data_IF_556530598618
#
_entry.id   IF_556530598618
#
_cell.length_a   1.000
_cell.length_b   1.000
_cell.length_c   1.000
_cell.angle_alpha   90.00
_cell.angle_beta   90.00
_cell.angle_gamma   90.00
#
_symmetry.space_group_name_H-M   'P 1'
#
loop_
_entity.id
_entity.type
_entity.pdbx_description
1 polymer ?
#
# COMPACT_ATOMS: atom_id res chain seq x y z
N UNK A 1 -48.87 -5.14 -41.66
CA UNK A 1 -47.85 -4.97 -40.83
C UNK A 1 -46.32 -5.84 -40.32
N UNK A 2 -45.24 -5.69 -39.89
CA UNK A 2 -44.05 -6.16 -39.81
C UNK A 2 -43.43 -5.70 -38.44
N UNK A 3 -42.62 -6.36 -38.04
CA UNK A 3 -41.97 -6.36 -36.42
C UNK A 3 -40.41 -6.49 -36.67
N UNK A 4 -40.15 -5.67 -36.96
CA UNK A 4 -38.20 -5.31 -36.94
C UNK A 4 -37.40 -4.94 -35.48
N UNK A 5 -36.08 -4.70 -35.33
CA UNK A 5 -35.42 -4.11 -34.45
C UNK A 5 -35.81 -4.34 -33.15
N UNK A 6 -35.59 -5.92 -33.00
CA UNK A 6 -35.43 -6.77 -31.81
C UNK A 6 -34.22 -6.30 -31.08
N UNK A 7 -35.10 -5.60 -29.90
CA UNK A 7 -33.98 -5.39 -28.52
C UNK A 7 -34.52 -6.47 -27.33
N UNK A 8 -33.53 -6.96 -26.69
CA UNK A 8 -32.07 -7.85 -27.35
C UNK A 8 -32.26 -8.66 -28.40
N UNK A 9 -31.40 -8.56 -29.31
CA UNK A 9 -31.74 -9.55 -30.66
C UNK A 9 -32.04 -11.07 -30.25
N UNK A 10 -31.98 -11.70 -30.86
CA UNK A 10 -32.60 -12.84 -31.11
C UNK A 10 -31.15 -13.50 -30.71
N UNK A 11 -31.07 -14.33 -29.81
CA UNK A 11 -30.10 -15.05 -28.94
C UNK A 11 -28.92 -14.42 -28.67
N UNK A 12 -29.14 -13.49 -28.19
CA UNK A 12 -27.98 -12.22 -27.07
C UNK A 12 -27.57 -12.75 -26.05
N UNK A 13 -26.93 -12.37 -25.62
CA UNK A 13 -26.11 -12.80 -24.10
C UNK A 13 -26.38 -10.96 -23.52
N UNK A 14 -26.95 -10.93 -22.45
CA UNK A 14 -27.55 -10.00 -21.75
C UNK A 14 -27.14 -9.87 -20.26
N UNK A 15 -26.13 -8.71 -20.07
CA UNK A 15 -25.43 -8.97 -18.84
C UNK A 15 -26.42 -8.15 -17.42
N UNK A 16 -27.32 -7.34 -17.88
CA UNK A 16 -28.14 -6.49 -16.58
C UNK A 16 -29.88 -7.41 -16.25
N UNK A 17 -30.08 -7.78 -15.58
CA UNK A 17 -31.14 -8.62 -15.27
C UNK A 17 -32.75 -7.45 -15.25
N UNK A 18 -32.18 -6.40 -15.73
CA UNK A 18 -33.81 -5.81 -16.18
C UNK A 18 -33.22 -4.74 -17.12
N UNK A 19 -33.21 -5.72 -18.63
CA UNK A 19 -33.21 -5.08 -20.04
C UNK A 19 -34.36 -4.45 -20.19
N UNK A 20 -34.05 -3.41 -21.12
CA UNK A 20 -34.90 -3.18 -22.08
C UNK A 20 -35.09 -4.29 -23.09
N UNK A 21 -36.31 -4.81 -23.15
CA UNK A 21 -36.90 -5.39 -24.47
C UNK A 21 -37.63 -4.71 -25.34
N UNK A 22 -37.60 -4.20 -26.39
CA UNK A 22 -38.44 -3.32 -27.58
C UNK A 22 -38.56 -4.22 -29.14
N UNK A 23 -39.10 -3.43 -29.74
CA UNK A 23 -39.14 -3.70 -31.07
C UNK A 23 -39.86 -3.10 -32.13
N UNK A 24 -40.28 -2.73 -33.25
CA UNK A 24 -40.64 -1.34 -34.12
C UNK A 24 -41.59 -2.59 -34.82
N UNK A 25 -42.53 -1.90 -34.80
CA UNK A 25 -43.99 -2.41 -35.47
C UNK A 25 -44.63 -1.35 -36.68
N UNK A 26 -44.55 -1.83 -38.23
CA UNK A 26 -45.03 -0.77 -39.13
C UNK A 26 -46.03 -1.30 -40.15
N UNK A 27 -46.82 -0.72 -40.45
CA UNK A 27 -47.43 -0.84 -41.95
C UNK A 27 -47.63 0.24 -42.47
N UNK A 28 -47.50 0.55 -43.81
CA UNK A 28 -47.26 1.56 -44.84
C UNK A 28 -48.21 2.12 -45.37
N UNK A 29 -49.53 0.99 -45.18
CA UNK A 29 -50.85 0.92 -45.99
C UNK A 29 -52.03 1.20 -45.16
N UNK A 30 -52.37 0.33 -44.40
CA UNK A 30 -53.36 0.67 -43.32
C UNK A 30 -53.31 1.38 -42.04
N UNK A 31 -51.87 0.87 -41.01
CA UNK A 31 -51.10 1.79 -40.21
C UNK A 31 -52.19 0.50 -39.12
N UNK A 32 -51.13 0.31 -38.25
CA UNK A 32 -50.82 -0.40 -37.20
C UNK A 32 -52.01 -0.31 -36.29
N UNK A 33 -52.70 -1.08 -36.06
CA UNK A 33 -53.85 -0.77 -34.95
C UNK A 33 -53.17 -1.05 -33.40
N UNK A 34 -53.07 0.11 -32.98
CA UNK A 34 -52.34 -0.45 -31.12
C UNK A 34 -52.83 -1.18 -30.03
N UNK A 35 -54.32 -1.19 -30.42
CA UNK A 35 -54.85 -2.06 -29.41
C UNK A 35 -55.17 -3.49 -29.78
N UNK A 36 -54.08 -3.71 -30.32
CA UNK A 36 -54.04 -5.40 -31.06
C UNK A 36 -52.78 -5.74 -30.55
N UNK A 37 -51.57 -4.95 -30.13
CA UNK A 37 -50.22 -5.35 -29.77
C UNK A 37 -50.63 -6.45 -28.44
N UNK A 38 -50.06 -7.11 -28.42
CA UNK A 38 -50.02 -8.13 -27.00
C UNK A 38 -48.14 -8.40 -27.03
N UNK A 39 -47.64 -8.14 -26.02
CA UNK A 39 -46.51 -8.52 -25.86
C UNK A 39 -46.39 -9.34 -24.67
N UNK A 40 -45.20 -10.87 -24.45
CA UNK A 40 -45.00 -11.55 -23.32
C UNK A 40 -43.61 -11.59 -23.17
N UNK A 41 -43.57 -12.27 -21.97
CA UNK A 41 -42.07 -12.40 -21.61
C UNK A 41 -42.52 -13.66 -20.45
N UNK A 42 -41.67 -14.61 -21.63
CA UNK A 42 -41.69 -16.17 -21.08
C UNK A 42 -43.41 -17.16 -20.86
N UNK A 43 -44.15 -16.32 -21.71
CA UNK A 43 -45.14 -16.87 -22.22
C UNK A 43 -46.41 -15.44 -21.08
N UNK A 44 -46.07 -14.71 -20.19
CA UNK A 44 -47.18 -13.65 -19.47
C UNK A 44 -46.69 -12.72 -19.97
N UNK A 45 -47.89 -11.97 -20.36
CA UNK A 45 -47.97 -10.84 -21.25
C UNK A 45 -48.29 -9.75 -19.95
N UNK A 46 -47.10 -8.37 -20.66
CA UNK A 46 -46.62 -7.54 -19.91
C UNK A 46 -47.06 -6.18 -20.61
N UNK A 47 -47.13 -5.38 -19.34
CA UNK A 47 -47.08 -3.75 -19.29
C UNK A 47 -46.22 -3.22 -20.39
N UNK A 48 -46.47 -2.46 -21.56
CA UNK A 48 -45.70 -1.87 -22.57
C UNK A 48 -46.15 -0.52 -22.59
N UNK A 49 -45.14 -0.01 -23.26
CA UNK A 49 -45.15 1.43 -24.06
C UNK A 49 -44.85 1.22 -25.10
N UNK A 50 -45.72 2.10 -26.46
CA UNK A 50 -45.96 1.98 -27.39
C UNK A 50 -45.76 3.50 -28.31
N UNK A 51 -45.29 3.64 -29.06
CA UNK A 51 -44.97 5.77 -29.60
C UNK A 51 -45.66 5.34 -30.60
N UNK A 52 -46.35 5.50 -31.48
CA UNK A 52 -46.87 5.74 -32.89
C UNK A 52 -46.35 6.72 -33.63
N UNK A 53 -45.54 7.48 -33.45
CA UNK A 53 -44.59 8.25 -34.00
C UNK A 53 -43.28 7.22 -34.67
N UNK A 54 -42.76 6.28 -34.01
CA UNK A 54 -41.91 5.52 -34.43
C UNK A 54 -42.25 4.03 -34.59
N UNK A 55 -43.30 4.06 -34.03
CA UNK A 55 -43.58 2.26 -33.90
C UNK A 55 -43.24 1.46 -32.63
N UNK A 56 -42.89 1.72 -31.97
CA UNK A 56 -41.62 1.30 -31.26
C UNK A 56 -42.41 0.96 -29.82
N UNK A 57 -42.54 -0.40 -29.82
CA UNK A 57 -42.96 -1.36 -28.60
C UNK A 57 -41.76 -1.40 -27.62
N UNK A 58 -41.97 -0.95 -26.30
CA UNK A 58 -40.60 -1.27 -25.32
C UNK A 58 -40.98 -1.60 -23.81
N UNK A 59 -40.87 -2.54 -23.36
CA UNK A 59 -40.86 -2.75 -21.72
C UNK A 59 -40.05 -3.10 -21.14
N UNK A 60 -39.47 -2.48 -19.90
CA UNK A 60 -38.60 -2.95 -18.85
C UNK A 60 -39.34 -3.16 -17.67
N UNK A 61 -38.00 -4.81 -17.65
CA UNK A 61 -39.00 -5.62 -16.17
C UNK A 61 -38.57 -4.72 -14.94
N UNK A 62 -39.49 -4.45 -14.24
CA UNK A 62 -39.48 -3.86 -12.81
C UNK A 62 -38.97 -4.64 -11.74
N UNK A 63 -38.68 -5.99 -12.34
CA UNK A 63 -37.95 -7.12 -11.02
C UNK A 63 -36.95 -7.14 -12.07
N UNK A 64 -35.73 -7.93 -11.51
CA UNK A 64 -34.51 -8.54 -11.91
C UNK A 64 -34.96 -10.25 -13.00
N UNK A 65 -34.79 -10.20 -13.50
CA UNK A 65 -35.10 -11.39 -14.42
C UNK A 65 -34.00 -12.07 -13.50
N UNK A 66 -33.90 -13.58 -13.67
CA UNK A 66 -33.04 -14.75 -13.64
C UNK A 66 -32.05 -14.96 -14.27
N UNK A 67 -30.70 -15.44 -14.19
CA UNK A 67 -29.93 -16.16 -15.22
C UNK A 67 -30.37 -17.02 -15.98
N UNK A 68 -30.24 -17.17 -17.10
CA UNK A 68 -30.93 -18.25 -18.09
C UNK A 68 -31.47 -17.62 -19.04
N UNK A 69 -32.27 -18.23 -20.16
CA UNK A 69 -32.71 -17.62 -21.36
C UNK A 69 -33.86 -17.80 -21.11
N UNK A 70 -34.36 -16.23 -21.83
CA UNK A 70 -35.69 -15.40 -21.76
C UNK A 70 -36.35 -15.49 -23.14
N UNK A 71 -37.95 -15.59 -22.98
CA UNK A 71 -38.34 -16.04 -24.48
C UNK A 71 -39.25 -14.63 -24.56
N UNK A 72 -39.67 -13.94 -25.18
CA UNK A 72 -40.07 -12.26 -25.62
C UNK A 72 -41.50 -12.88 -26.95
N UNK A 73 -42.55 -12.90 -26.64
CA UNK A 73 -43.46 -12.72 -27.99
C UNK A 73 -43.98 -11.58 -27.93
N UNK A 74 -44.00 -11.04 -29.53
CA UNK A 74 -44.90 -10.20 -29.72
C UNK A 74 -45.77 -10.23 -31.03
N UNK A 75 -47.00 -9.81 -30.71
CA UNK A 75 -48.02 -10.06 -31.99
C UNK A 75 -48.48 -8.47 -31.82
N UNK A 76 -48.72 -7.93 -33.49
CA UNK A 76 -49.67 -7.12 -33.77
C UNK A 76 -50.50 -7.13 -34.96
N UNK A 77 -51.69 -6.41 -35.14
CA UNK A 77 -52.53 -6.15 -36.21
C UNK A 77 -52.63 -5.05 -37.08
N UNK A 78 -52.65 -4.77 -38.29
CA UNK A 78 -53.22 -3.50 -38.76
C UNK A 78 -54.47 -3.37 -38.74
N UNK A 79 -55.08 -1.87 -39.48
CA UNK A 79 -56.29 -1.62 -39.80
C UNK A 79 -57.37 -2.38 -40.26
N UNK A 80 -56.26 -3.09 -40.98
CA UNK A 80 -57.20 -4.16 -42.39
C UNK A 80 -56.98 -5.06 -41.70
N UNK A 81 -56.90 -5.50 -40.57
CA UNK A 81 -56.96 -7.22 -39.93
C UNK A 81 -56.11 -7.90 -40.27
N UNK A 82 -55.15 -7.64 -41.16
CA UNK A 82 -53.64 -8.43 -41.27
C UNK A 82 -52.89 -8.93 -39.67
N UNK A 83 -52.43 -10.34 -39.03
CA UNK A 83 -51.29 -10.03 -38.40
C UNK A 83 -50.22 -10.40 -38.75
N UNK A 84 -49.19 -9.60 -37.82
CA UNK A 84 -47.77 -9.96 -37.97
C UNK A 84 -47.63 -10.49 -36.39
N UNK A 85 -46.81 -11.52 -36.20
CA UNK A 85 -46.31 -12.30 -35.14
C UNK A 85 -44.85 -12.80 -34.93
N UNK A 86 -43.77 -11.97 -34.29
CA UNK A 86 -42.46 -12.64 -34.01
C UNK A 86 -42.30 -13.40 -32.74
N UNK A 87 -41.34 -14.12 -32.29
CA UNK A 87 -40.88 -14.83 -31.18
C UNK A 87 -39.10 -14.28 -31.21
N UNK A 88 -38.60 -14.26 -30.48
CA UNK A 88 -36.79 -14.35 -30.16
C UNK A 88 -36.80 -14.61 -28.39
N UNK A 89 -35.39 -14.92 -28.16
CA UNK A 89 -34.68 -14.96 -27.20
C UNK A 89 -33.64 -14.12 -27.00
N UNK A 90 -33.08 -14.22 -25.31
CA UNK A 90 -32.17 -13.38 -25.45
C UNK A 90 -31.50 -14.30 -23.98
N UNK A 91 -30.65 -14.37 -23.27
CA UNK A 91 -30.03 -15.03 -22.21
C UNK A 91 -29.23 -14.00 -21.48
N UNK A 92 -30.01 -14.10 -20.36
CA UNK A 92 -29.54 -13.45 -19.03
C UNK A 92 -28.62 -14.03 -18.24
N UNK A 93 -26.82 -13.43 -18.64
CA UNK A 93 -25.65 -14.23 -18.47
C UNK A 93 -25.25 -13.58 -17.04
N UNK A 94 -24.38 -14.36 -16.01
CA UNK A 94 -23.40 -13.29 -15.08
C UNK A 94 -23.18 -12.71 -15.50
N UNK A 95 -22.74 -11.17 -15.40
CA UNK A 95 -21.56 -10.50 -15.66
C UNK A 95 -20.28 -10.84 -15.16
N UNK A 96 -19.26 -11.38 -15.71
CA UNK A 96 -17.98 -11.87 -15.47
C UNK A 96 -17.09 -10.67 -15.11
N UNK A 97 -16.74 -10.77 -13.73
CA UNK A 97 -16.17 -10.31 -12.35
C UNK A 97 -15.11 -9.92 -13.40
N UNK A 98 -13.55 -8.83 -13.43
CA UNK A 98 -12.77 -8.85 -14.00
C UNK A 98 -11.90 -9.18 -12.99
N UNK A 99 -10.93 -9.58 -13.50
CA UNK A 99 -9.29 -10.03 -12.96
C UNK A 99 -8.70 -9.32 -11.73
N UNK A 100 -8.37 -9.87 -10.72
CA UNK A 100 -7.77 -8.60 -9.65
C UNK A 100 -6.12 -8.63 -10.71
N UNK A 101 -5.81 -7.14 -10.81
CA UNK A 101 -4.71 -6.84 -11.50
C UNK A 101 -3.60 -6.09 -10.46
N UNK A 102 -4.76 -5.26 -9.57
CA UNK A 102 -3.70 -4.82 -8.33
C UNK A 102 -4.59 -4.55 -7.33
N UNK A 103 -3.81 -4.59 -5.58
CA UNK A 103 -3.74 -4.08 -4.46
C UNK A 103 -2.75 -2.95 -4.21
N UNK A 104 -3.71 -2.18 -3.45
CA UNK A 104 -2.94 -1.27 -2.60
C UNK A 104 -3.18 -1.42 -1.21
N UNK A 105 -2.39 -1.39 -0.32
CA UNK A 105 -2.74 -1.53 1.12
C UNK A 105 -2.18 -0.19 1.90
N UNK A 106 -3.04 0.14 2.58
CA UNK A 106 -2.90 1.13 3.36
C UNK A 106 -3.20 0.78 4.76
N UNK A 107 -2.57 1.56 5.76
CA UNK A 107 -2.83 1.48 7.17
C UNK A 107 -2.99 2.73 7.75
N UNK A 108 -4.08 3.03 8.16
CA UNK A 108 -4.45 4.69 8.93
C UNK A 108 -3.84 5.29 9.78
N UNK A 109 -3.01 4.51 10.20
CA UNK A 109 -1.45 4.70 10.88
C UNK A 109 -0.44 3.90 10.78
N UNK A 110 0.68 4.21 10.89
CA UNK A 110 1.91 3.34 10.60
C UNK A 110 2.24 3.06 12.25
N UNK A 111 1.98 3.69 12.98
CA UNK A 111 2.27 3.47 14.66
C UNK A 111 0.54 3.08 15.26
N UNK A 112 0.94 2.17 16.05
CA UNK A 112 -0.04 1.87 17.25
C UNK A 112 0.65 0.98 18.47
N UNK A 113 -0.31 1.58 19.46
CA UNK A 113 -0.38 1.70 20.42
C UNK A 113 -0.34 0.13 20.90
N UNK A 114 0.25 -0.60 21.38
CA UNK A 114 0.35 -1.55 22.01
C UNK A 114 -0.54 -1.84 23.42
N UNK A 115 -1.61 -1.45 23.30
CA UNK A 115 -2.42 -1.53 24.67
C UNK A 115 -3.45 -2.77 24.58
N UNK A 116 -3.17 -3.53 22.89
CA UNK A 116 -4.50 -4.53 23.09
C UNK A 116 -5.94 -3.92 22.74
N UNK A 117 -6.19 -2.78 22.61
CA UNK A 117 -7.80 -2.41 22.60
C UNK A 117 -7.39 -1.01 21.21
N UNK A 118 -6.35 -0.52 20.81
CA UNK A 118 -6.47 0.47 19.49
C UNK A 118 -5.93 -0.15 18.36
N UNK A 119 -7.07 -0.33 17.51
CA UNK A 119 -7.34 -0.64 16.48
C UNK A 119 -7.32 0.41 15.30
N UNK A 120 -6.27 0.05 14.50
CA UNK A 120 -5.61 0.93 12.95
C UNK A 120 -6.66 -0.02 12.13
N UNK A 121 -7.45 1.04 11.26
CA UNK A 121 -7.70 0.33 10.02
C UNK A 121 -6.84 0.15 8.84
N UNK A 122 -6.57 -1.32 8.62
CA UNK A 122 -6.42 -1.45 6.68
C UNK A 122 -6.97 -1.52 5.85
N UNK A 123 -7.05 -0.76 4.92
CA UNK A 123 -7.69 -0.66 3.75
C UNK A 123 -6.75 -1.67 2.32
N UNK A 124 -7.46 -2.59 1.98
CA UNK A 124 -6.86 -2.97 0.69
C UNK A 124 -7.76 -2.75 -0.33
N UNK A 125 -7.83 -1.68 -1.75
CA UNK A 125 -8.41 -1.37 -2.46
C UNK A 125 -7.79 -2.22 -3.58
N UNK A 126 -9.39 -2.99 -4.17
CA UNK A 126 -8.69 -3.99 -5.47
C UNK A 126 -8.78 -2.88 -6.55
N UNK A 127 -8.10 -3.61 -7.53
CA UNK A 127 -7.64 -2.65 -9.04
C UNK A 127 -8.09 -3.70 -10.07
N UNK A 128 -8.94 -3.55 -11.35
CA UNK A 128 -8.83 -3.91 -12.63
C UNK A 128 -6.98 -3.48 -13.15
N UNK A 129 -7.20 -4.59 -14.25
CA UNK A 129 -5.94 -3.93 -15.06
C UNK A 129 -6.19 -2.41 -15.68
N UNK A 130 -7.54 -1.90 -15.70
CA UNK A 130 -7.44 -0.50 -15.88
C UNK A 130 -7.56 0.64 -14.75
N UNK A 131 -7.02 -0.01 -13.62
CA UNK A 131 -7.28 1.14 -12.68
C UNK A 131 -8.69 0.98 -12.19
N UNK A 132 -9.77 0.22 -12.12
CA UNK A 132 -10.87 0.51 -11.71
C UNK A 132 -11.44 -0.45 -10.56
N UNK A 133 -11.90 0.05 -9.46
CA UNK A 133 -12.66 -0.83 -8.57
C UNK A 133 -13.10 -1.85 -8.96
N UNK A 134 -13.15 -3.21 -8.42
CA UNK A 134 -13.72 -4.04 -8.22
C UNK A 134 -14.48 -4.28 -6.73
N UNK A 135 -16.09 -4.31 -7.22
CA UNK A 135 -16.40 -4.67 -6.31
C UNK A 135 -16.41 -6.13 -5.67
N UNK A 136 -17.07 -7.00 -4.77
CA UNK A 136 -17.43 -8.13 -4.23
C UNK A 136 -16.30 -9.00 -4.53
N UNK A 137 -15.20 -8.77 -4.02
CA UNK A 137 -14.15 -9.35 -4.35
C UNK A 137 -13.03 -9.86 -2.56
N UNK A 138 -13.25 -11.58 -2.83
CA UNK A 138 -12.47 -11.63 -0.96
C UNK A 138 -11.54 -11.20 -1.12
N UNK A 139 -10.94 -10.22 -0.25
CA UNK A 139 -9.55 -10.29 -0.06
C UNK A 139 -9.22 -11.07 1.48
N UNK A 140 -7.95 -11.90 1.11
CA UNK A 140 -7.20 -12.42 2.03
C UNK A 140 -6.65 -11.54 2.97
N UNK A 141 -6.18 -11.58 4.32
CA UNK A 141 -5.24 -10.70 5.04
C UNK A 141 -4.62 -11.73 6.15
N UNK A 142 -3.17 -11.46 6.02
CA UNK A 142 -1.89 -12.22 7.03
C UNK A 142 -0.91 -11.24 7.69
N UNK A 143 -0.77 -11.58 8.92
CA UNK A 143 0.17 -10.39 9.79
C UNK A 143 0.68 -11.46 10.08
N UNK A 144 2.47 -10.33 10.33
CA UNK A 144 3.38 -11.44 11.04
C UNK A 144 3.35 -10.85 12.80
N UNK A 145 2.59 -10.35 12.96
CA UNK A 145 2.63 -9.55 13.95
C UNK A 145 1.36 -8.98 14.76
N UNK A 146 0.60 -8.89 15.94
CA UNK A 146 -0.93 -8.45 15.84
C UNK A 146 -1.54 -9.55 15.80
N UNK A 147 -2.79 -9.25 16.00
CA UNK A 147 -4.20 -9.68 15.68
C UNK A 147 -5.07 -9.07 14.50
N UNK A 148 -5.84 -9.39 13.41
CA UNK A 148 -6.73 -8.92 12.41
C UNK A 148 -7.70 -9.25 13.19
N UNK A 149 -8.59 -8.39 12.86
CA UNK A 149 -9.84 -8.33 13.36
C UNK A 149 -11.18 -9.49 12.57
N UNK A 150 -10.32 -9.52 11.52
CA UNK A 150 -10.73 -10.80 10.35
C UNK A 150 -9.52 -11.63 9.38
N UNK A 151 -9.52 -12.96 9.51
CA UNK A 151 -8.58 -13.21 8.02
C UNK A 151 -8.67 -13.04 6.30
N UNK A 152 -10.35 -12.29 6.31
CA UNK A 152 -10.47 -12.02 4.77
C UNK A 152 -11.49 -10.93 5.65
N UNK A 153 -12.13 -10.01 3.89
CA UNK A 153 -12.71 -8.98 3.87
C UNK A 153 -13.15 -9.03 2.34
N UNK A 154 -14.36 -8.49 1.90
CA UNK A 154 -15.27 -8.44 0.75
C UNK A 154 -15.27 -6.96 0.26
N UNK A 155 -14.63 -6.63 -0.67
CA UNK A 155 -14.52 -5.56 -1.20
C UNK A 155 -15.59 -4.70 -1.47
N UNK A 156 -16.07 -3.75 -1.02
CA UNK A 156 -17.32 -2.59 -1.12
C UNK A 156 -17.63 -2.23 -2.43
N UNK A 157 -18.66 -1.42 -3.22
CA UNK A 157 -18.88 -0.27 -4.06
C UNK A 157 -17.89 0.39 -4.41
N UNK A 158 -16.81 0.78 -3.86
CA UNK A 158 -14.97 1.58 -4.32
C UNK A 158 -13.92 0.71 -4.36
N UNK A 159 -14.46 -0.79 -4.14
CA UNK A 159 -13.01 -1.67 -4.16
C UNK A 159 -12.38 -1.65 -2.90
N UNK A 160 -12.73 -1.26 -1.99
CA UNK A 160 -12.23 -1.49 -0.57
C UNK A 160 -12.42 -2.72 0.60
N UNK A 161 -11.97 -3.46 0.83
CA UNK A 161 -11.76 -4.46 1.73
C UNK A 161 -11.18 -4.30 2.52
N UNK A 162 -11.85 -4.05 4.25
CA UNK A 162 -11.20 -3.98 5.22
C UNK A 162 -11.13 -4.61 6.21
N UNK A 163 -10.26 -4.54 7.13
CA UNK A 163 -9.84 -5.02 8.45
C UNK A 163 -9.01 -3.95 9.47
N UNK A 164 -9.25 -4.63 10.76
CA UNK A 164 -8.67 -3.85 11.87
C UNK A 164 -7.46 -4.46 12.56
N UNK A 165 -6.39 -4.07 13.00
CA UNK A 165 -5.22 -4.65 13.43
C UNK A 165 -5.08 -3.91 14.70
N UNK A 166 -5.03 -4.87 15.59
CA UNK A 166 -4.59 -4.29 17.33
C UNK A 166 -3.46 -5.44 17.72
N UNK A 167 -2.67 -4.72 18.72
CA UNK A 167 -1.48 -5.96 19.60
C UNK A 167 -1.51 -5.25 20.53
N UNK A 168 -1.19 -6.22 21.31
CA UNK A 168 -0.64 -6.09 23.08
C UNK A 168 0.92 -5.90 23.22
N UNK A 169 1.14 -6.55 21.93
CA UNK A 169 2.94 -6.77 22.33
C UNK A 169 3.65 -5.55 21.94
N UNK A 170 4.35 -5.22 22.48
CA UNK A 170 5.24 -3.83 22.34
C UNK A 170 6.32 -4.28 21.52
N UNK A 171 6.83 -2.99 21.04
CA UNK A 171 8.05 -2.93 20.15
C UNK A 171 8.34 -4.14 18.94
N UNK A 172 7.52 -4.02 17.84
CA UNK A 172 7.91 -5.25 17.04
C UNK A 172 7.20 -4.42 15.46
N UNK A 173 7.75 -5.19 14.63
CA UNK A 173 7.29 -4.51 13.26
C UNK A 173 6.08 -5.84 12.91
N UNK A 174 5.01 -5.13 12.10
CA UNK A 174 4.57 -6.02 11.33
C UNK A 174 4.07 -5.61 9.91
N UNK A 175 4.10 -6.92 9.52
CA UNK A 175 4.06 -6.95 7.94
C UNK A 175 2.54 -7.98 7.83
N UNK A 176 1.35 -6.79 7.21
CA UNK A 176 -0.10 -6.74 6.80
C UNK A 176 0.46 -7.05 5.31
N UNK A 177 -0.12 -8.52 5.03
CA UNK A 177 0.09 -9.00 3.80
C UNK A 177 -1.84 -8.90 3.34
N UNK A 178 -2.24 -8.68 2.10
CA UNK A 178 -3.33 -8.89 1.21
C UNK A 178 -3.18 -9.43 0.06
N UNK A 179 -3.86 -10.15 -0.10
CA UNK A 179 -4.20 -11.25 -1.35
C UNK A 179 -5.71 -11.76 -1.92
N UNK A 180 -5.95 -11.28 -3.29
CA UNK A 180 -6.93 -11.33 -3.93
C UNK A 180 -6.63 -11.88 -5.55
N UNK A 181 -7.01 -13.07 -5.70
CA UNK A 181 -7.02 -13.90 -6.78
C UNK A 181 -5.44 -14.32 -6.87
N UNK A 182 -4.36 -13.61 -8.06
CA UNK A 182 -3.19 -13.89 -8.25
C UNK A 182 -2.25 -12.35 -7.38
N UNK A 183 -3.03 -11.52 -7.06
CA UNK A 183 -2.79 -9.97 -6.97
C UNK A 183 -1.96 -9.83 -5.55
N UNK A 184 -0.92 -9.61 -4.53
CA UNK A 184 -0.73 -9.21 -3.43
C UNK A 184 0.08 -7.97 -3.28
N UNK A 185 -0.26 -6.94 -2.16
CA UNK A 185 0.40 -6.35 -1.76
C UNK A 185 0.48 -6.39 -0.03
N UNK A 186 1.74 -5.69 0.16
CA UNK A 186 2.08 -5.94 1.79
C UNK A 186 2.63 -4.51 2.27
N UNK A 187 1.93 -3.82 3.65
CA UNK A 187 2.27 -2.74 4.24
C UNK A 187 2.78 -3.38 5.88
N UNK A 188 3.86 -2.18 5.67
CA UNK A 188 4.36 -2.42 7.53
C UNK A 188 3.86 -1.16 8.41
N UNK A 189 3.54 -1.66 9.70
CA UNK A 189 3.43 -1.04 10.81
C UNK A 189 3.96 -1.36 11.81
N UNK A 190 4.18 -0.23 12.93
CA UNK A 190 5.09 -0.60 13.90
C UNK A 190 3.84 -0.74 15.37
N UNK A 191 4.60 -1.45 16.41
CA UNK A 191 3.51 -1.57 17.42
C UNK A 191 4.63 -0.70 18.80
N UNK A 192 3.80 0.31 19.17
CA UNK A 192 5.23 1.18 20.07
C UNK A 192 4.11 1.06 21.27
N UNK A 193 5.42 1.40 22.73
CA UNK A 193 4.22 1.65 23.74
C UNK A 193 3.43 2.69 23.32
N UNK A 194 2.19 2.22 24.74
CA UNK A 194 1.56 3.26 24.11
C UNK A 194 1.12 4.68 24.47
N UNK A 195 2.25 4.64 25.97
CA UNK A 195 2.63 6.21 26.08
C UNK A 195 4.10 6.86 25.47
N UNK A 196 4.45 6.49 24.28
CA UNK A 196 5.63 6.84 23.22
C UNK A 196 5.13 6.93 22.56
N UNK A 197 4.35 6.34 21.63
CA UNK A 197 3.49 6.39 20.33
C UNK A 197 3.46 7.84 20.05
N UNK A 198 2.89 9.12 20.44
CA UNK A 198 2.62 10.24 20.12
C UNK A 198 4.36 10.79 20.30
N UNK A 199 5.23 10.19 20.63
CA UNK A 199 6.72 11.03 20.30
C UNK A 199 7.50 10.39 19.45
N UNK A 200 6.75 9.24 18.30
CA UNK A 200 7.69 8.94 17.31
C UNK A 200 7.73 9.85 16.62
N UNK A 201 9.26 9.87 16.07
CA UNK A 201 9.97 10.45 15.13
C UNK A 201 10.32 10.13 13.87
N UNK A 202 10.15 10.89 12.65
CA UNK A 202 10.72 9.97 11.15
C UNK A 202 11.87 11.40 10.97
N UNK A 203 13.27 10.25 10.48
CA UNK A 203 14.19 11.19 9.57
C UNK A 203 14.86 10.29 8.91
N UNK A 204 15.07 10.80 7.60
CA UNK A 204 15.12 10.66 6.74
C UNK A 204 16.65 10.52 6.01
N UNK A 205 17.61 10.13 6.07
CA UNK A 205 19.08 9.24 5.44
C UNK A 205 18.94 9.37 3.89
N UNK A 206 19.07 10.47 3.21
CA UNK A 206 20.28 10.07 1.73
C UNK A 206 20.85 9.59 1.45
N UNK A 207 20.89 8.62 1.02
CA UNK A 207 22.18 7.71 0.32
C UNK A 207 22.00 8.10 -1.04
N UNK A 208 23.81 7.88 -1.57
CA UNK A 208 23.81 7.82 -3.03
C UNK A 208 24.20 6.81 -3.39
N UNK A 209 24.62 6.11 -4.35
CA UNK A 209 24.98 4.98 -5.02
C UNK A 209 26.61 4.64 -4.80
N UNK A 210 26.70 3.33 -4.25
CA UNK A 210 28.07 3.66 -3.72
C UNK A 210 28.37 3.48 -1.93
N UNK A 211 29.66 3.93 -1.39
CA UNK A 211 29.89 3.87 -0.22
C UNK A 211 29.45 4.88 0.56
N UNK A 212 28.65 4.95 1.65
CA UNK A 212 27.69 5.98 2.42
C UNK A 212 28.64 5.69 3.76
N UNK A 213 28.89 6.54 4.22
CA UNK A 213 29.24 6.97 5.92
C UNK A 213 28.03 7.38 6.76
N UNK A 214 27.40 6.48 7.12
CA UNK A 214 25.96 7.24 8.12
C UNK A 214 25.97 7.00 9.39
N UNK A 215 24.82 7.91 9.75
CA UNK A 215 24.63 8.08 11.40
C UNK A 215 22.92 7.18 11.83
N UNK A 216 22.22 7.05 12.75
CA UNK A 216 21.17 7.03 13.00
C UNK A 216 20.90 8.13 13.96
N UNK A 217 20.33 9.50 13.43
CA UNK A 217 19.95 10.53 14.04
C UNK A 217 18.82 10.46 15.31
N UNK A 218 18.08 9.13 15.12
CA UNK A 218 16.95 8.99 15.99
C UNK A 218 17.28 7.61 16.74
N UNK A 219 16.99 7.03 17.69
CA UNK A 219 17.13 5.72 18.39
C UNK A 219 16.60 4.96 17.93
N UNK A 220 16.49 3.77 17.18
CA UNK A 220 15.92 3.21 16.16
C UNK A 220 14.34 2.66 16.95
N UNK A 221 13.24 2.34 16.83
CA UNK A 221 11.98 1.72 17.18
C UNK A 221 12.76 -0.02 17.09
N UNK A 222 13.43 -0.35 15.96
CA UNK A 222 14.22 -1.84 16.06
C UNK A 222 15.02 -1.76 15.55
N UNK A 223 16.27 -1.96 16.18
CA UNK A 223 17.94 -2.35 15.98
C UNK A 223 17.83 -3.17 15.18
N UNK A 224 17.53 -3.95 15.09
CA UNK A 224 17.66 -5.40 13.93
C UNK A 224 17.75 -4.78 13.13
N UNK A 225 19.03 -4.97 12.17
CA UNK A 225 19.41 -4.50 10.95
C UNK A 225 18.66 -4.98 10.25
N UNK A 226 17.78 -6.32 9.78
CA UNK A 226 16.84 -6.65 8.40
C UNK A 226 15.49 -6.42 9.09
N UNK A 227 15.28 -5.29 9.79
CA UNK A 227 14.42 -4.85 10.39
C UNK A 227 14.24 -3.46 9.70
N UNK A 228 15.53 -3.05 10.18
CA UNK A 228 16.09 -1.32 10.06
C UNK A 228 15.98 -1.18 8.73
N UNK A 229 16.71 -1.96 7.96
CA UNK A 229 17.05 -2.04 6.60
C UNK A 229 15.91 -2.55 5.30
N UNK A 230 14.34 -3.28 5.93
CA UNK A 230 13.62 -4.35 5.35
C UNK A 230 13.09 -3.20 4.11
N UNK A 231 12.63 -1.89 4.21
CA UNK A 231 11.87 -1.02 3.06
C UNK A 231 13.17 -0.85 2.14
N UNK A 232 14.32 -0.66 2.46
CA UNK A 232 15.63 -1.07 1.36
C UNK A 232 16.04 -1.48 1.70
N UNK A 233 15.96 -3.08 1.69
CA UNK A 233 16.79 -3.91 1.71
C UNK A 233 17.65 -4.34 0.30
N UNK A 234 16.61 -4.73 -0.99
CA UNK A 234 17.54 -5.20 -2.51
C UNK A 234 18.39 -3.65 -2.73
N UNK A 235 18.22 -2.59 -1.96
CA UNK A 235 18.98 -1.41 -2.68
C UNK A 235 20.41 -1.46 -1.76
N UNK A 236 20.72 -2.10 -0.59
CA UNK A 236 21.90 -2.14 0.23
C UNK A 236 22.64 -3.71 -0.13
N UNK A 237 23.83 -3.07 -0.45
CA UNK A 237 24.42 -4.85 -0.53
C UNK A 237 25.16 -5.08 1.18
N UNK A 238 25.94 -4.20 1.65
CA UNK A 238 26.34 -4.47 2.58
C UNK A 238 26.61 -3.06 3.42
N UNK A 239 26.98 -3.71 4.96
CA UNK A 239 26.99 -2.71 6.01
C UNK A 239 28.11 -2.99 6.85
N UNK A 240 28.96 -2.23 7.24
CA UNK A 240 29.71 -2.04 8.34
C UNK A 240 29.59 -1.38 9.63
N UNK A 241 30.05 -1.71 10.72
CA UNK A 241 30.42 -0.90 11.93
C UNK A 241 31.77 -1.52 12.22
N UNK A 242 32.79 -0.37 12.95
CA UNK A 242 33.63 -0.86 13.57
C UNK A 242 33.29 -0.50 15.43
N UNK A 243 34.28 -1.38 16.32
CA UNK A 243 34.41 -0.89 17.57
C UNK A 243 35.54 -0.62 17.80
N UNK A 244 35.81 0.84 18.36
CA UNK A 244 36.83 1.22 19.06
C UNK A 244 37.77 0.40 20.13
N UNK A 245 36.52 0.31 20.62
CA UNK A 245 37.72 -0.88 21.87
C UNK A 245 38.55 -1.78 22.14
N UNK A 246 37.51 -2.75 21.14
CA UNK A 246 38.56 -4.12 20.66
C UNK A 246 39.21 -3.90 19.30
N UNK A 247 38.92 -2.74 18.78
CA UNK A 247 39.71 -2.75 17.26
C UNK A 247 39.11 -3.78 16.29
N UNK A 248 37.78 -4.26 16.60
CA UNK A 248 37.30 -5.32 15.21
C UNK A 248 36.26 -4.41 14.42
N UNK A 249 36.15 -5.57 13.38
CA UNK A 249 35.15 -4.48 12.00
C UNK A 249 34.21 -5.78 11.98
N UNK A 250 32.66 -5.32 12.53
CA UNK A 250 31.63 -6.40 12.13
C UNK A 250 30.90 -5.72 10.64
N UNK A 251 30.01 -6.93 10.07
CA UNK A 251 29.51 -6.23 8.85
C UNK A 251 28.28 -7.33 8.82
N UNK A 252 27.23 -7.04 7.63
CA UNK A 252 26.29 -7.69 7.62
C UNK A 252 26.10 -7.49 5.99
N UNK A 253 25.60 -8.86 5.10
CA UNK A 253 25.65 -8.84 4.08
C UNK A 253 24.40 -8.98 3.59
N UNK A 254 22.72 -7.84 3.21
CA UNK A 254 21.58 -8.33 3.04
C UNK A 254 21.54 -9.31 2.08
N UNK A 255 22.05 -8.96 0.70
CA UNK A 255 21.54 -9.94 -0.48
C UNK A 255 21.95 -11.36 0.22
N UNK A 256 23.32 -11.90 0.70
CA UNK A 256 23.34 -13.30 1.43
C UNK A 256 22.88 -13.47 2.48
N UNK A 257 22.74 -12.82 3.68
CA UNK A 257 21.66 -12.57 4.85
C UNK A 257 23.16 -13.34 6.04
N UNK A 258 24.05 -12.99 5.65
CA UNK A 258 25.56 -13.97 6.34
C UNK A 258 26.06 -12.16 6.96
N UNK A 259 27.01 -12.71 8.34
CA UNK A 259 27.29 -11.66 8.85
C UNK A 259 27.29 -11.50 10.50
N UNK A 260 27.97 -11.06 11.11
CA UNK A 260 28.39 -10.94 12.73
C UNK A 260 27.33 -9.51 13.28
N UNK A 261 27.38 -8.57 12.26
CA UNK A 261 26.49 -6.89 13.13
C UNK A 261 25.12 -7.50 12.55
N UNK A 262 24.51 -7.30 13.62
CA UNK A 262 23.09 -7.93 14.48
C UNK A 262 22.07 -6.58 14.26
N UNK A 263 22.85 -5.73 14.77
CA UNK A 263 21.93 -4.53 15.58
C UNK A 263 22.63 -3.43 14.71
N UNK A 264 22.32 -2.22 14.36
CA UNK A 264 22.38 -0.74 14.07
C UNK A 264 21.65 0.04 15.09
N UNK A 265 22.44 0.67 16.18
CA UNK A 265 22.19 1.60 17.13
C UNK A 265 22.72 3.00 16.67
N UNK A 266 22.08 3.97 17.27
CA UNK A 266 22.19 5.57 17.32
C UNK A 266 23.42 5.45 18.06
N UNK A 267 24.14 6.65 18.01
CA UNK A 267 25.65 7.09 18.55
C UNK A 267 26.90 6.45 17.76
N UNK A 268 26.34 5.04 16.75
CA UNK A 268 27.66 4.46 16.13
C UNK A 268 27.78 5.15 14.65
N UNK A 269 28.67 4.91 13.89
CA UNK A 269 28.34 5.39 12.61
C UNK A 269 28.75 3.66 12.33
N UNK A 270 28.01 3.65 10.50
CA UNK A 270 28.07 3.02 9.69
C UNK A 270 28.66 3.47 8.64
N UNK A 271 29.07 2.24 7.94
CA UNK A 271 29.36 2.21 6.39
C UNK A 271 28.42 1.31 5.43
N UNK A 272 27.93 1.94 4.68
CA UNK A 272 26.88 1.47 4.33
C UNK A 272 26.69 1.70 2.73
N UNK A 273 27.11 -0.02 2.20
CA UNK A 273 27.56 -0.18 0.39
C UNK A 273 25.61 0.07 0.03
N UNK A 274 25.41 0.71 -0.96
CA UNK A 274 23.82 0.56 -1.84
C UNK A 274 24.23 0.58 -3.43
N UNK A 275 23.78 0.14 -4.06
CA UNK A 275 23.73 -0.05 -5.69
C UNK A 275 22.98 0.84 -6.27
N UNK A 276 22.10 1.69 -6.00
CA UNK A 276 21.58 3.02 -6.17
C UNK A 276 21.51 4.17 -5.25
N UNK A 277 21.23 5.64 -5.89
CA UNK A 277 20.30 6.59 -4.65
C UNK A 277 19.37 6.11 -3.91
N UNK A 278 19.14 5.78 -2.61
CA UNK A 278 17.88 5.68 -1.91
C UNK A 278 17.65 6.81 -0.92
N UNK A 279 16.47 6.40 -0.03
CA UNK A 279 16.16 7.25 1.27
C UNK A 279 16.26 6.23 1.84
N UNK A 280 16.68 6.02 3.17
CA UNK A 280 16.63 5.36 4.77
C UNK A 280 15.62 6.45 5.40
N UNK A 281 14.45 5.86 5.63
CA UNK A 281 13.47 6.67 6.75
C UNK A 281 14.23 5.69 8.05
N UNK A 282 14.83 6.25 9.20
CA UNK A 282 14.60 6.09 10.32
C UNK A 282 13.84 5.94 11.30
N UNK A 283 12.74 5.31 12.00
CA UNK A 283 11.78 5.51 13.11
C UNK A 283 11.86 5.59 14.48
N UNK A 284 12.11 6.16 15.18
CA UNK A 284 12.29 6.31 16.47
C UNK A 284 12.16 7.50 17.52
N UNK A 285 13.31 7.35 18.42
CA UNK A 285 13.29 8.84 19.34
C UNK A 285 14.31 9.36 19.49
N UNK A 286 14.44 11.16 19.44
CA UNK A 286 15.60 11.88 19.67
C UNK A 286 16.07 11.47 20.48
N UNK A 287 15.41 11.29 21.66
CA UNK A 287 16.05 11.22 23.26
C UNK A 287 15.35 9.50 24.09
N UNK A 288 16.06 9.11 24.81
CA UNK A 288 15.13 7.77 25.08
C UNK A 288 13.86 8.02 26.32
N UNK A 289 12.75 8.05 25.89
CA UNK A 289 11.36 8.18 26.24
C UNK A 289 11.67 8.26 28.15
N UNK A 290 10.91 9.15 28.66
CA UNK A 290 10.88 9.23 30.39
C UNK A 290 10.64 8.14 30.88
N UNK A 291 11.46 8.05 32.06
CA UNK A 291 12.40 8.58 33.01
C UNK A 291 13.75 8.57 32.65
N UNK A 292 13.95 7.76 31.79
CA UNK A 292 15.38 7.13 31.45
C UNK A 292 16.10 8.82 30.93
N UNK A 293 17.53 8.98 31.13
CA UNK A 293 18.32 9.62 31.13
C UNK A 293 18.93 10.07 29.67
N UNK A 294 19.39 11.48 29.54
CA UNK A 294 20.41 11.35 28.21
C UNK A 294 21.38 10.42 28.05
N UNK A 295 21.17 9.74 26.85
CA UNK A 295 22.69 8.70 26.88
C UNK A 295 23.72 9.34 26.31
N UNK A 296 24.76 8.41 27.08
CA UNK A 296 26.52 8.70 26.99
C UNK A 296 27.28 7.66 26.20
N UNK A 297 27.92 8.24 25.08
CA UNK A 297 28.39 7.25 24.31
C UNK A 297 30.06 7.19 24.78
N UNK A 298 30.05 6.01 25.22
CA UNK A 298 32.07 6.03 25.55
C UNK A 298 32.63 5.90 23.83
N UNK A 299 33.71 6.50 24.11
CA UNK A 299 34.39 6.97 22.94
C UNK A 299 36.30 6.38 23.53
N UNK A 300 37.04 5.18 22.93
CA UNK A 300 37.94 4.62 23.05
C UNK A 300 39.10 5.64 22.59
N UNK A 301 41.00 5.71 23.47
CA UNK A 301 41.43 6.34 22.60
C UNK A 301 42.21 5.92 21.59
N UNK A 302 42.56 6.48 20.01
CA UNK A 302 42.66 6.58 18.85
C UNK A 302 41.37 6.65 18.27
N UNK A 303 41.20 6.00 16.82
CA UNK A 303 40.11 6.22 16.06
C UNK A 303 38.70 5.65 16.49
N UNK A 304 38.17 6.20 16.69
CA UNK A 304 36.40 6.07 16.99
C UNK A 304 35.66 6.37 15.62
N UNK A 305 34.78 4.88 15.01
CA UNK A 305 33.34 5.29 14.45
C UNK A 305 32.15 5.72 14.87
N UNK A 306 32.10 7.40 15.05
CA UNK A 306 30.70 7.36 15.64
C UNK A 306 29.79 7.90 14.85
N UNK A 307 28.43 7.95 15.22
CA UNK A 307 27.52 8.57 14.57
C UNK A 307 26.74 10.11 14.95
N UNK A 308 26.86 10.69 14.05
CA UNK A 308 25.63 12.24 14.82
C UNK A 308 24.86 11.98 15.29
N UNK A 309 24.46 12.20 16.19
CA UNK A 309 22.90 11.93 17.18
C UNK A 309 22.09 13.13 17.10
N UNK A 310 22.14 14.28 16.64
CA UNK A 310 21.42 15.50 16.34
C UNK A 310 20.20 15.27 15.56
N UNK A 311 19.07 15.92 15.48
CA UNK A 311 18.31 16.28 14.72
C UNK A 311 18.31 17.41 13.61
N UNK A 312 19.30 18.48 14.31
CA UNK A 312 19.72 19.85 13.71
C UNK A 312 21.33 19.85 13.28
N UNK A 313 22.05 20.30 12.41
CA UNK A 313 23.44 20.72 12.32
C UNK A 313 24.23 21.02 13.48
N UNK A 314 25.02 20.68 13.87
CA UNK A 314 26.23 21.03 15.35
C UNK A 314 27.43 21.39 14.79
N UNK A 315 28.25 22.42 15.43
CA UNK A 315 29.34 22.49 14.83
C UNK A 315 30.35 21.12 16.03
N UNK A 316 31.49 21.14 15.47
CA UNK A 316 32.71 19.98 16.12
C UNK A 316 32.70 19.94 16.99
N UNK A 317 33.05 21.55 17.68
CA UNK A 317 33.14 21.81 19.13
C UNK A 317 32.15 21.82 20.08
N UNK A 318 31.22 22.08 19.55
CA UNK A 318 30.19 21.93 20.40
C UNK A 318 29.88 20.38 20.65
N UNK A 319 29.74 19.80 20.00
CA UNK A 319 28.95 17.83 20.18
C UNK A 319 30.38 17.47 20.71
N UNK A 320 31.56 17.53 20.60
CA UNK A 320 32.68 17.07 21.38
C UNK A 320 32.99 17.67 22.10
N UNK A 321 32.17 18.70 22.84
CA UNK A 321 32.51 19.30 23.94
C UNK A 321 33.23 18.37 24.85
N UNK A 322 34.40 18.62 25.42
CA UNK A 322 34.80 18.18 26.06
C UNK A 322 35.42 17.10 26.10
N UNK A 323 35.21 16.50 25.21
CA UNK A 323 36.15 15.36 24.83
C UNK A 323 37.63 15.35 23.75
N UNK A 324 38.87 14.59 24.23
CA UNK A 324 40.01 15.09 23.77
C UNK A 324 40.38 14.78 22.47
N UNK A 325 39.47 14.90 21.15
CA UNK A 325 40.02 14.55 20.07
C UNK A 325 40.76 15.42 19.94
N UNK A 326 42.04 14.94 18.35
CA UNK A 326 43.03 15.42 17.84
C UNK A 326 42.36 15.59 16.24
N UNK A 327 41.14 15.04 15.85
CA UNK A 327 40.84 14.88 14.33
C UNK A 327 39.90 14.65 14.07
N UNK A 328 39.02 15.59 13.58
CA UNK A 328 37.63 14.47 12.93
C UNK A 328 37.59 14.69 11.18
N UNK A 329 37.53 13.33 10.94
CA UNK A 329 37.16 13.35 9.61
C UNK A 329 35.63 12.93 8.80
N UNK A 330 34.98 13.58 7.98
CA UNK A 330 34.26 13.40 7.33
C UNK A 330 34.33 12.58 5.88
N UNK A 331 33.03 11.88 5.59
CA UNK A 331 33.40 11.42 4.28
C UNK A 331 31.97 11.93 3.51
N UNK A 332 32.37 12.36 2.10
CA UNK A 332 31.58 12.74 1.02
C UNK A 332 31.60 11.62 0.37
N UNK A 333 30.30 10.90 -0.31
CA UNK A 333 29.93 10.39 -0.62
C UNK A 333 29.66 9.92 -2.06
N UNK A 334 29.36 11.40 -2.88
CA UNK A 334 29.31 11.92 -4.00
C UNK A 334 30.86 11.70 -4.61
N UNK A 335 31.60 12.12 -4.15
CA UNK A 335 32.95 12.52 -4.99
C UNK A 335 33.93 11.07 -3.60
N UNK A 336 33.37 10.41 -2.81
CA UNK A 336 34.14 9.37 -2.52
C UNK A 336 35.54 9.56 -2.00
N UNK A 337 35.54 10.68 -1.28
CA UNK A 337 36.71 11.17 -0.55
C UNK A 337 36.36 11.65 0.67
N UNK A 338 37.29 11.78 1.40
CA UNK A 338 37.47 12.26 3.30
C UNK A 338 38.27 13.39 3.13
N UNK A 339 37.04 14.27 4.04
CA UNK A 339 37.43 15.55 4.54
C UNK A 339 38.02 15.79 5.79
N UNK A 340 38.94 16.45 6.24
CA UNK A 340 38.93 16.70 7.57
C UNK A 340 38.77 18.00 8.13
N UNK A 341 37.26 18.22 9.48
CA UNK A 341 36.53 19.38 9.76
C UNK A 341 37.72 19.83 10.81
N UNK A 342 37.35 20.63 10.97
CA UNK A 342 38.31 22.13 12.11
C UNK A 342 36.91 22.15 12.89
N UNK A 343 36.67 22.90 14.35
CA UNK A 343 36.48 22.78 15.46
C UNK A 343 34.74 23.43 14.71
N UNK A 344 34.31 25.01 13.46
CA UNK A 344 33.84 25.20 13.52
C UNK A 344 32.77 24.71 12.04
N UNK A 345 33.81 23.89 11.42
CA UNK A 345 33.04 23.03 10.70
C UNK A 345 31.47 22.10 11.50
N UNK A 346 30.26 21.61 10.40
CA UNK A 346 29.30 21.28 10.56
C UNK A 346 29.27 20.09 10.73
N UNK A 347 28.87 19.00 11.93
CA UNK A 347 28.27 17.77 11.94
C UNK A 347 26.63 17.63 11.75
N UNK A 348 26.46 17.08 10.50
CA UNK A 348 24.93 16.96 9.88
C UNK A 348 24.45 15.64 10.31
N UNK A 349 23.62 15.87 10.77
CA UNK A 349 22.34 14.49 11.03
C UNK A 349 22.72 13.70 9.57
N UNK A 350 22.39 12.17 10.38
CA UNK A 350 22.49 11.66 9.16
C UNK A 350 23.88 11.04 9.05
N UNK A 351 24.71 11.55 9.22
CA UNK A 351 26.23 11.87 8.64
C UNK A 351 27.06 10.40 10.13
N UNK A 352 27.98 9.91 9.18
CA UNK A 352 28.91 9.14 10.48
C UNK A 352 30.51 9.97 10.11
N UNK A 353 31.65 10.10 11.36
CA UNK A 353 32.30 10.66 11.24
C UNK A 353 33.43 9.74 12.09
N UNK A 354 34.46 10.07 11.88
CA UNK A 354 35.64 9.40 12.06
C UNK A 354 36.21 10.31 12.96
N UNK A 355 36.42 10.09 14.07
CA UNK A 355 37.25 10.92 15.34
C UNK A 355 38.83 10.05 16.01
N UNK A 356 39.09 10.69 16.03
CA UNK A 356 40.77 10.11 16.13
C UNK A 356 41.05 11.26 18.09
N UNK A 357 40.85 10.46 19.70
CA UNK A 357 40.95 11.33 20.24
C UNK A 357 42.67 10.63 20.85
N UNK A 358 43.29 11.45 21.98
CA UNK A 358 44.07 11.05 22.71
C UNK A 358 44.38 10.18 23.70
N UNK A 359 42.99 10.18 24.34
CA UNK A 359 42.84 9.44 25.98
C UNK A 359 41.16 9.36 25.47
N UNK A 360 40.55 8.42 25.98
CA UNK A 360 39.13 8.03 26.05
C UNK A 360 38.57 8.71 27.05
N UNK A 361 36.88 9.21 26.07
CA UNK A 361 36.11 10.59 26.44
C UNK A 361 34.93 9.75 26.16
N UNK A 362 34.07 10.60 26.40
CA UNK A 362 32.42 10.75 26.17
C UNK A 362 31.82 11.53 25.48
N UNK A 363 30.61 11.43 24.96
CA UNK A 363 30.07 12.49 24.36
C UNK A 363 28.54 12.34 24.77
N UNK A 364 28.40 13.49 25.49
CA UNK A 364 26.73 13.74 26.17
C UNK A 364 26.15 14.56 24.82
N UNK A 365 25.21 13.99 23.54
CA UNK A 365 24.41 15.00 22.98
C UNK A 365 23.57 15.37 23.71
#
# INVERSE_FOLDING_TARGET
PSITDLTPPDGANVTTPVPTISAVVADELSGVNPESIVMKLDGVEVEYTYDPSTGKVSYTPSEPLAEGEHTVFLSASDKAGNTAEQTWSFTIVRAARPPVAEIRLSASSKFIPADGETAVKVDALVLDEFGMPIPGVVVNFTTTAGALSAGSAVSNETGFATVFLTSAQRVTTAVITALADNASASTNVYFVDPEHVGFVLSYDVELVSGWNLISLPLIPLNSTITELLRDVAEGIERVWAYDASTGEWYYYDLKAGVGDLKEMKDGLGYWVKTSEGMILTVFGFEQPPPPATPRAYSLAAGWNLIGFKETEPMTVSEYLRGVPYIRVIAFDPGTGRYVILGDNDLLIPGYGYWVALSEPGTIFP
#
